data_IF_182299253320
#
_entry.id   IF_182299253320
#
_cell.length_a   1.000
_cell.length_b   1.000
_cell.length_c   1.000
_cell.angle_alpha   90.00
_cell.angle_beta   90.00
_cell.angle_gamma   90.00
#
_symmetry.space_group_name_H-M   'P 1'
#
loop_
_entity.id
_entity.type
_entity.pdbx_description
1 polymer ?
#
# COMPACT_ATOMS: atom_id res chain seq x y z
N UNK A 1 -19.16 -14.71 22.80
CA UNK A 1 -17.94 -14.74 23.39
C UNK A 1 -18.08 -13.47 24.15
N UNK A 2 -17.03 -14.04 25.00
CA UNK A 2 -16.97 -13.09 26.24
C UNK A 2 -15.48 -12.35 26.28
N UNK A 3 -15.06 -11.17 27.06
CA UNK A 3 -14.56 -10.06 26.55
C UNK A 3 -12.92 -11.45 26.63
N UNK A 4 -12.76 -12.49 27.19
CA UNK A 4 -11.25 -13.05 27.64
C UNK A 4 -11.00 -14.06 26.24
N UNK A 5 -12.31 -14.53 25.90
CA UNK A 5 -11.98 -14.97 24.88
C UNK A 5 -11.87 -14.66 23.32
N UNK A 6 -12.44 -13.34 22.89
CA UNK A 6 -12.28 -12.13 21.57
C UNK A 6 -11.25 -11.59 22.09
N UNK A 7 -10.48 -11.44 23.06
CA UNK A 7 -9.25 -10.81 23.22
C UNK A 7 -8.04 -12.10 23.16
N UNK A 8 -8.69 -13.12 23.25
CA UNK A 8 -7.29 -14.24 22.96
C UNK A 8 -7.70 -14.78 21.48
N UNK A 9 -8.61 -14.44 21.03
CA UNK A 9 -8.83 -14.67 19.59
C UNK A 9 -7.97 -13.46 18.68
N UNK A 10 -8.20 -12.39 18.92
CA UNK A 10 -7.93 -11.26 18.39
C UNK A 10 -6.07 -11.37 18.20
N UNK A 11 -5.33 -12.15 19.65
CA UNK A 11 -3.94 -11.96 20.15
C UNK A 11 -3.61 -13.40 18.67
N UNK A 12 -4.82 -14.49 18.65
CA UNK A 12 -3.99 -15.19 17.60
C UNK A 12 -4.53 -14.57 16.10
N UNK A 13 -5.19 -13.99 15.66
CA UNK A 13 -5.10 -13.34 14.47
C UNK A 13 -4.02 -12.62 14.30
N UNK A 14 -3.25 -11.70 15.29
CA UNK A 14 -2.02 -11.02 14.99
C UNK A 14 -0.84 -11.57 15.15
N UNK A 15 -1.14 -13.03 15.59
CA UNK A 15 0.36 -13.48 15.69
C UNK A 15 0.48 -13.85 14.30
N UNK A 16 -0.36 -14.37 13.16
CA UNK A 16 -0.55 -14.73 12.08
C UNK A 16 0.26 -13.27 11.06
N UNK A 17 -0.60 -12.42 10.85
CA UNK A 17 0.19 -11.08 10.44
C UNK A 17 -0.62 -9.92 11.38
N UNK A 18 0.03 -8.47 11.28
CA UNK A 18 -0.23 -7.51 11.54
C UNK A 18 -1.39 -7.09 10.96
N UNK A 19 -2.71 -6.21 11.59
CA UNK A 19 -3.69 -6.34 11.14
C UNK A 19 -4.19 -4.75 11.31
N UNK A 20 -4.76 -4.16 10.23
CA UNK A 20 -5.67 -2.47 10.77
C UNK A 20 -6.66 -2.89 12.13
N UNK A 21 -6.74 -1.46 12.55
CA UNK A 21 -7.96 -2.12 13.46
C UNK A 21 -9.47 -2.60 12.59
N UNK A 22 -9.77 -1.91 11.35
CA UNK A 22 -11.41 -2.43 10.82
C UNK A 22 -10.86 -4.01 10.67
N UNK A 23 -9.44 -4.61 9.88
CA UNK A 23 -9.59 -5.51 9.96
C UNK A 23 -9.80 -6.39 11.33
N UNK A 24 -9.40 -6.01 12.15
CA UNK A 24 -9.36 -6.94 13.24
C UNK A 24 -11.04 -7.01 13.74
N UNK A 25 -11.67 -6.05 13.47
CA UNK A 25 -13.02 -5.97 14.41
C UNK A 25 -13.57 -6.62 13.15
N UNK A 26 -13.59 -6.48 12.08
CA UNK A 26 -14.06 -7.41 10.89
C UNK A 26 -13.71 -9.09 11.25
N UNK A 27 -12.79 -9.58 11.68
CA UNK A 27 -12.80 -11.05 12.56
C UNK A 27 -13.52 -11.27 13.11
N UNK A 28 -13.14 -10.12 14.41
CA UNK A 28 -14.39 -10.58 15.76
C UNK A 28 -15.73 -10.32 15.07
N UNK A 29 -16.70 -9.57 14.78
CA UNK A 29 -17.48 -10.00 13.94
C UNK A 29 -18.12 -10.85 13.33
N UNK A 30 -16.76 -11.55 12.48
CA UNK A 30 -17.28 -12.81 11.59
C UNK A 30 -17.39 -13.94 13.30
N UNK A 31 -16.89 -14.25 13.86
CA UNK A 31 -16.84 -14.39 15.17
C UNK A 31 -17.92 -14.30 16.10
N UNK A 32 -18.95 -13.42 15.89
CA UNK A 32 -20.28 -13.65 15.96
C UNK A 32 -19.89 -12.25 17.47
N UNK A 33 -18.71 -11.97 18.09
CA UNK A 33 -18.62 -10.90 18.85
C UNK A 33 -18.92 -9.77 19.00
N UNK A 34 -19.70 -9.41 20.55
CA UNK A 34 -20.57 -8.13 20.22
C UNK A 34 -19.74 -6.96 19.85
N UNK A 35 -20.00 -5.55 19.29
CA UNK A 35 -19.63 -4.30 19.57
C UNK A 35 -18.81 -3.73 20.50
N UNK A 36 -19.62 -3.47 21.61
CA UNK A 36 -19.25 -3.57 23.14
C UNK A 36 -17.78 -4.20 22.98
N UNK A 37 -17.72 -5.77 23.10
CA UNK A 37 -16.84 -6.36 23.40
C UNK A 37 -15.68 -6.09 22.37
N UNK A 38 -15.83 -5.60 21.71
CA UNK A 38 -15.04 -5.68 20.35
C UNK A 38 -14.17 -4.40 20.53
N UNK A 39 -15.01 -3.26 21.35
CA UNK A 39 -14.54 -2.03 21.15
C UNK A 39 -13.57 -2.18 22.84
N UNK A 40 -13.64 -3.20 23.28
CA UNK A 40 -12.69 -3.32 24.87
C UNK A 40 -11.85 -4.13 24.34
N UNK A 41 -11.53 -4.59 23.10
CA UNK A 41 -10.53 -5.47 22.97
C UNK A 41 -9.56 -4.43 21.89
N UNK A 42 -10.17 -3.85 20.96
CA UNK A 42 -9.19 -3.01 20.57
C UNK A 42 -8.66 -2.08 21.33
N UNK A 43 -9.36 -1.18 21.91
CA UNK A 43 -8.81 -0.15 23.19
C UNK A 43 -7.82 -0.94 23.91
N UNK A 44 -7.89 -2.49 24.51
CA UNK A 44 -6.56 -2.53 25.11
C UNK A 44 -5.61 -2.76 24.20
N UNK A 45 -5.78 -3.72 23.00
CA UNK A 45 -4.65 -3.87 21.89
C UNK A 45 -4.14 -2.63 21.50
N UNK A 46 -4.35 -1.57 21.64
CA UNK A 46 -4.10 0.07 21.00
C UNK A 46 -3.27 0.18 22.13
N UNK A 47 -3.38 0.37 23.42
CA UNK A 47 -2.68 0.28 24.73
C UNK A 47 -1.38 -0.28 24.47
N UNK A 48 -1.67 -1.57 24.25
CA UNK A 48 -0.60 -2.75 24.29
C UNK A 48 0.53 -2.67 22.96
N UNK A 49 0.10 -1.57 21.93
CA UNK A 49 0.70 -1.35 20.92
C UNK A 49 0.61 -2.38 20.31
N UNK A 50 -0.64 -3.68 20.28
CA UNK A 50 -0.79 -4.77 19.00
C UNK A 50 -1.61 -3.78 17.91
N UNK A 51 -2.17 -2.75 18.03
CA UNK A 51 -2.98 -2.48 16.91
C UNK A 51 -2.23 -0.72 16.89
N UNK A 52 -1.83 -0.64 15.96
CA UNK A 52 -1.34 0.69 15.27
C UNK A 52 -1.01 0.81 13.79
N UNK A 53 -2.33 1.49 13.10
CA UNK A 53 -2.60 1.79 12.03
C UNK A 53 -1.52 2.66 11.29
N UNK A 54 -1.25 4.04 12.05
CA UNK A 54 -0.18 4.32 11.67
C UNK A 54 0.87 4.04 11.02
N UNK A 55 1.94 3.22 12.47
CA UNK A 55 2.75 2.50 11.99
C UNK A 55 2.22 1.43 10.85
N UNK A 56 1.54 0.56 11.18
CA UNK A 56 1.10 -0.41 10.07
C UNK A 56 1.38 0.16 8.68
N UNK A 57 0.47 1.46 8.24
CA UNK A 57 0.86 1.95 6.93
C UNK A 57 1.86 2.37 6.58
N UNK A 58 3.06 2.93 7.36
CA UNK A 58 4.50 3.18 7.02
C UNK A 58 5.28 1.76 6.52
N UNK A 59 5.08 0.75 7.50
CA UNK A 59 5.34 -0.79 7.03
C UNK A 59 5.05 -1.14 5.85
N UNK A 60 3.79 -0.97 5.51
CA UNK A 60 3.10 -1.26 4.50
C UNK A 60 3.66 -0.60 3.22
N UNK A 61 3.48 0.40 3.06
CA UNK A 61 4.22 1.63 2.38
C UNK A 61 5.47 1.51 1.73
N UNK A 62 6.40 1.21 3.03
CA UNK A 62 7.40 1.18 2.70
C UNK A 62 7.82 -0.25 2.17
N UNK A 63 6.92 -1.36 1.92
CA UNK A 63 7.42 -2.75 1.66
C UNK A 63 6.86 -2.59 0.19
N UNK A 64 5.55 -1.52 -0.40
CA UNK A 64 5.58 -1.41 -2.30
C UNK A 64 6.80 -0.61 -2.72
N UNK A 65 7.05 0.35 -1.96
CA UNK A 65 7.79 1.41 -2.48
C UNK A 65 9.55 0.59 -2.69
N UNK A 66 9.88 -0.12 -1.74
CA UNK A 66 11.12 -0.91 -1.95
C UNK A 66 10.69 -1.84 -3.34
N UNK A 67 9.95 -2.81 -3.48
CA UNK A 67 9.98 -3.80 -4.70
C UNK A 67 9.99 -2.25 -5.69
N UNK A 68 9.96 -1.12 -6.13
CA UNK A 68 10.33 -0.59 -7.39
C UNK A 68 9.23 -0.88 -8.62
N UNK A 69 8.08 -0.79 -8.78
CA UNK A 69 7.61 -1.63 -9.43
C UNK A 69 6.14 -0.61 -9.58
N UNK A 70 5.82 -0.25 -8.23
CA UNK A 70 4.36 0.65 -8.52
C UNK A 70 4.47 2.14 -8.34
N UNK A 71 3.73 2.74 -9.03
CA UNK A 71 3.19 4.45 -8.47
C UNK A 71 2.49 4.30 -6.95
N UNK A 72 3.18 5.82 -6.79
CA UNK A 72 2.15 6.22 -5.53
C UNK A 72 0.74 5.73 -5.53
N UNK A 73 -0.35 6.24 -6.25
CA UNK A 73 -1.70 5.67 -6.34
C UNK A 73 -1.94 4.37 -6.64
N UNK A 74 -1.14 3.55 -6.83
CA UNK A 74 -1.14 1.74 -6.93
C UNK A 74 -0.87 1.69 -4.88
N UNK A 75 0.05 2.27 -4.71
CA UNK A 75 0.64 2.22 -3.04
C UNK A 75 -0.64 2.08 -2.00
N UNK A 76 -0.92 3.70 -2.50
CA UNK A 76 -2.15 4.62 -1.44
C UNK A 76 -3.65 3.26 -1.30
N UNK A 77 -3.93 2.33 -2.75
CA UNK A 77 -4.71 1.67 -2.66
C UNK A 77 -4.73 0.65 -2.45
N UNK A 78 -3.31 0.14 -2.26
CA UNK A 78 -3.35 -0.81 -1.45
C UNK A 78 -3.48 -0.72 -0.03
N UNK A 79 -3.13 0.55 0.67
CA UNK A 79 -3.78 1.08 1.79
C UNK A 79 -4.52 0.89 2.02
N UNK A 80 -5.55 1.42 1.22
CA UNK A 80 -7.15 1.69 1.54
C UNK A 80 -7.75 -0.09 1.66
N UNK A 81 -7.56 -0.67 0.94
CA UNK A 81 -8.26 -1.67 1.11
C UNK A 81 -7.50 -2.25 2.27
N UNK A 82 -6.84 -2.21 2.81
CA UNK A 82 -6.90 -2.52 3.99
C UNK A 82 -7.27 -1.81 5.83
N UNK A 83 -8.04 -0.69 5.32
CA UNK A 83 -8.03 0.46 6.03
C UNK A 83 -6.92 1.45 7.10
N UNK A 84 -6.03 1.61 5.83
CA UNK A 84 -4.96 1.89 6.96
C UNK A 84 -4.60 3.56 6.28
N UNK A 85 -4.39 4.28 6.60
CA UNK A 85 -3.82 5.57 6.43
C UNK A 85 -3.23 5.81 5.43
N UNK A 86 -2.73 7.17 4.46
CA UNK A 86 -1.91 7.12 3.84
C UNK A 86 -1.02 8.04 4.77
N UNK A 87 0.12 7.23 4.75
CA UNK A 87 1.82 8.01 5.84
C UNK A 87 2.16 9.57 5.15
N UNK A 88 2.14 10.28 6.32
CA UNK A 88 3.02 11.83 5.77
C UNK A 88 3.95 11.72 4.79
N UNK A 89 5.37 10.63 5.42
CA UNK A 89 6.51 10.01 5.00
C UNK A 89 6.67 9.83 3.00
N UNK A 90 5.12 9.61 2.43
CA UNK A 90 5.06 9.37 1.11
C UNK A 90 5.92 10.26 0.41
N UNK A 91 5.71 11.54 0.52
CA UNK A 91 6.24 12.81 0.08
C UNK A 91 7.83 12.46 -0.35
N UNK A 92 8.36 11.58 0.17
CA UNK A 92 9.45 11.31 -0.21
C UNK A 92 9.96 10.44 -1.45
N UNK A 93 8.82 9.95 -1.64
CA UNK A 93 9.09 8.78 -2.85
C UNK A 93 8.72 9.88 -3.85
N UNK A 94 10.44 8.62 -5.01
CA UNK A 94 10.31 9.28 -6.42
C UNK A 94 9.55 8.52 -6.86
N UNK A 95 8.87 8.53 -7.35
CA UNK A 95 8.22 7.65 -8.59
C UNK A 95 8.32 8.10 -9.57
N UNK A 96 8.96 9.17 -10.30
CA UNK A 96 9.38 9.53 -11.58
C UNK A 96 10.03 8.73 -11.90
N UNK A 97 11.44 8.43 -10.27
CA UNK A 97 12.91 7.98 -10.89
C UNK A 97 12.37 5.83 -10.96
N UNK A 98 11.67 5.72 -10.06
CA UNK A 98 11.40 4.32 -10.35
C UNK A 98 10.51 4.15 -12.35
N UNK A 99 9.77 5.00 -12.30
CA UNK A 99 8.98 4.94 -13.88
C UNK A 99 9.68 4.87 -15.19
N UNK A 100 10.66 5.67 -14.90
CA UNK A 100 11.84 5.88 -15.80
C UNK A 100 12.69 4.38 -15.85
N UNK A 101 13.13 4.09 -14.20
CA UNK A 101 13.90 2.75 -14.71
C UNK A 101 13.07 1.68 -15.10
N UNK A 102 12.11 1.50 -14.14
CA UNK A 102 11.18 0.44 -15.14
C UNK A 102 10.86 0.16 -16.48
N UNK A 103 10.62 1.34 -17.13
CA UNK A 103 10.68 1.91 -18.40
C UNK A 103 12.07 1.09 -19.32
N UNK A 104 12.98 1.83 -18.72
CA UNK A 104 14.28 1.33 -19.71
C UNK A 104 14.64 0.24 -19.49
N UNK A 105 14.07 -1.04 -18.50
CA UNK A 105 14.36 -2.40 -18.07
C UNK A 105 13.45 -2.88 -19.45
N UNK A 106 11.90 -2.44 -19.31
CA UNK A 106 11.47 -3.17 -19.93
C UNK A 106 11.03 -2.66 -21.05
N UNK A 107 11.22 -1.90 -21.84
CA UNK A 107 11.33 -1.57 -23.13
C UNK A 107 12.42 -1.09 -23.79
N UNK A 108 13.08 -1.90 -24.29
CA UNK A 108 14.64 -1.80 -24.39
C UNK A 108 15.11 -1.40 -25.33
N UNK A 109 13.90 -1.46 -26.64
CA UNK A 109 14.00 -0.51 -27.87
C UNK A 109 13.60 0.11 -27.81
N UNK A 110 13.84 1.75 -27.93
CA UNK A 110 12.75 3.04 -27.51
C UNK A 110 12.01 3.47 -29.44
N UNK A 111 11.78 2.42 -29.76
CA UNK A 111 11.01 2.98 -30.95
C UNK A 111 9.92 2.36 -30.65
N UNK A 112 9.53 1.56 -29.45
CA UNK A 112 8.35 0.91 -29.00
C UNK A 112 7.13 2.34 -28.80
N UNK A 113 5.82 1.30 -29.24
CA UNK A 113 4.58 2.53 -29.60
C UNK A 113 4.35 3.64 -27.48
N UNK A 114 4.48 4.53 -27.98
CA UNK A 114 4.25 5.23 -26.61
C UNK A 114 2.91 5.08 -25.77
N UNK A 115 1.59 4.27 -26.85
CA UNK A 115 0.33 4.36 -26.05
C UNK A 115 0.90 2.72 -24.96
N UNK A 116 2.17 1.99 -25.40
CA UNK A 116 2.10 0.67 -24.63
C UNK A 116 2.91 1.24 -23.28
N UNK A 117 3.57 2.09 -23.22
CA UNK A 117 4.67 2.61 -22.09
C UNK A 117 3.63 3.42 -21.25
N UNK A 118 2.74 4.43 -21.84
CA UNK A 118 1.53 5.13 -21.46
C UNK A 118 0.92 3.84 -20.34
N UNK A 119 0.11 2.93 -21.23
CA UNK A 119 -1.36 1.98 -20.65
C UNK A 119 0.26 1.27 -18.95
N UNK A 120 1.22 0.63 -19.53
CA UNK A 120 1.85 -0.31 -18.60
C UNK A 120 2.20 0.76 -17.27
N UNK A 121 2.89 2.39 -17.64
CA UNK A 121 2.79 3.11 -16.22
C UNK A 121 1.38 3.41 -15.34
N UNK A 122 0.36 3.28 -16.33
CA UNK A 122 -1.08 3.64 -15.85
C UNK A 122 -1.97 2.04 -14.97
N UNK A 123 -1.51 0.99 -15.48
CA UNK A 123 -1.78 0.20 -14.89
C UNK A 123 -1.13 0.07 -13.29
N UNK A 124 0.21 0.44 -13.55
CA UNK A 124 1.37 0.31 -12.20
C UNK A 124 0.65 1.52 -11.21
N UNK A 125 -0.37 2.95 -11.84
CA UNK A 125 -0.67 3.20 -10.42
C UNK A 125 0.24 4.62 -10.68
N UNK A 126 1.19 4.98 -11.81
CA UNK A 126 2.09 5.91 -12.23
C UNK A 126 0.85 7.43 -12.12
N UNK A 127 1.67 8.46 -12.01
CA UNK A 127 0.99 9.89 -12.04
C UNK A 127 0.87 10.42 -13.14
N UNK A 128 0.02 10.88 -13.98
CA UNK A 128 0.28 11.69 -15.57
C UNK A 128 1.76 12.62 -15.24
N UNK A 129 2.34 13.11 -14.56
CA UNK A 129 3.41 13.26 -14.18
C UNK A 129 4.43 12.73 -14.49
N UNK A 130 4.45 11.47 -13.82
CA UNK A 130 5.49 10.05 -14.10
C UNK A 130 5.55 9.64 -15.29
N UNK A 131 4.48 9.50 -16.12
CA UNK A 131 4.24 9.55 -17.55
C UNK A 131 4.83 10.54 -18.13
N UNK A 132 4.11 11.76 -18.36
CA UNK A 132 4.77 13.03 -19.20
C UNK A 132 6.58 12.74 -18.51
N UNK A 133 7.11 12.39 -17.73
CA UNK A 133 8.64 12.61 -17.51
C UNK A 133 9.40 11.32 -18.03
N UNK A 134 8.26 10.39 -18.12
CA UNK A 134 9.16 9.00 -18.83
C UNK A 134 8.75 9.59 -20.64
N UNK A 135 8.00 9.67 -21.32
CA UNK A 135 7.36 10.28 -22.47
C UNK A 135 8.64 11.35 -23.08
N UNK A 136 9.37 12.24 -22.14
CA UNK A 136 9.78 13.35 -22.53
C UNK A 136 11.12 12.72 -22.67
N UNK A 137 11.91 12.00 -21.72
CA UNK A 137 13.17 11.34 -21.50
C UNK A 137 13.23 10.03 -22.77
N UNK A 138 11.97 9.65 -23.20
CA UNK A 138 12.23 8.81 -24.57
C UNK A 138 12.36 9.65 -25.65
N UNK A 139 11.94 10.37 -26.15
CA UNK A 139 11.35 11.87 -27.06
C UNK A 139 13.11 11.91 -27.24
N UNK A 140 13.78 12.42 -26.29
CA UNK A 140 14.70 13.35 -25.84
C UNK A 140 16.40 12.30 -26.52
N UNK A 141 15.87 10.95 -26.04
CA UNK A 141 16.95 9.80 -26.76
C UNK A 141 16.69 9.50 -28.17
N UNK A 142 15.24 10.22 -28.65
CA UNK A 142 15.49 9.65 -29.83
C UNK A 142 15.55 10.62 -31.08
N UNK A 143 15.68 12.01 -30.23
CA UNK A 143 16.01 13.14 -31.99
C UNK A 143 17.81 13.29 -32.03
N UNK A 144 18.53 12.33 -30.88
CA UNK A 144 19.69 12.27 -31.57
C UNK A 144 19.93 11.39 -32.25
#
# INVERSE_FOLDING_TARGET
MEYKEAYGAALRFLNVRFLSEEELRRKLRRREVTDDIIDEVAEKLKSERFLDDHRLAESVYRYYAQKAQYGHAYICNKLRLRFLPVPEETKAYDEVSVALALVAKKFKNRCDNEQKIIRYLQNRGFSGKAVRAVLEDFVSLTED
#
